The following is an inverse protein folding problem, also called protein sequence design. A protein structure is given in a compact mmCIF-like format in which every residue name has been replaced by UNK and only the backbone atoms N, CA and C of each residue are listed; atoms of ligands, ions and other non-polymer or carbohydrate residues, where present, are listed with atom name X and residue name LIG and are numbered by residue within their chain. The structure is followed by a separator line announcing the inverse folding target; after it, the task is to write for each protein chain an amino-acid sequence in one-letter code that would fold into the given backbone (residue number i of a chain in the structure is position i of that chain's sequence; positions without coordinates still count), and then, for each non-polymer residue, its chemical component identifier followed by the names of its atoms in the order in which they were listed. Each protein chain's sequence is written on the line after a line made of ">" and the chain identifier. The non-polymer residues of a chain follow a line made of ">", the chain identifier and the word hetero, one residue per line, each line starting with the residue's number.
data_IF_257550500203
#
_entry.id   IF_257550500203
#
_cell.length_a   1.000
_cell.length_b   1.000
_cell.length_c   1.000
_cell.angle_alpha   90.00
_cell.angle_beta   90.00
_cell.angle_gamma   90.00
#
_symmetry.space_group_name_H-M   'P 1'
#
loop_
_entity.id
_entity.type
_entity.pdbx_description
1 polymer ?
#
# COMPACT_ATOMS: atom_id res chain seq x y z
N UNK A 1 26.09 3.09 -17.97
CA UNK A 1 25.70 4.71 -17.20
C UNK A 1 25.66 5.97 -17.57
N UNK A 2 26.54 6.02 -18.41
CA UNK A 2 26.76 7.39 -19.18
C UNK A 2 25.86 7.20 -20.07
N UNK A 3 25.50 6.68 -21.13
CA UNK A 3 24.24 6.67 -21.65
C UNK A 3 22.95 7.01 -21.15
N UNK A 4 22.81 6.28 -19.95
CA UNK A 4 21.61 6.78 -18.72
C UNK A 4 21.67 8.09 -18.17
N UNK A 5 22.50 8.85 -17.76
CA UNK A 5 23.11 9.92 -17.58
C UNK A 5 22.46 11.04 -18.55
N UNK A 6 23.16 10.70 -19.72
CA UNK A 6 23.06 11.66 -21.01
C UNK A 6 21.80 12.06 -20.73
N UNK A 7 20.87 11.04 -21.45
CA UNK A 7 19.38 10.78 -21.33
C UNK A 7 18.61 11.59 -20.46
N UNK A 8 19.01 11.77 -19.38
CA UNK A 8 18.80 12.10 -18.19
C UNK A 8 19.16 13.42 -17.96
N UNK A 9 20.06 13.93 -18.42
CA UNK A 9 20.66 14.91 -18.54
C UNK A 9 19.90 16.16 -19.51
N UNK A 10 19.83 15.44 -21.00
CA UNK A 10 19.18 16.02 -21.96
C UNK A 10 17.73 16.32 -21.70
N UNK A 11 17.18 15.50 -21.56
CA UNK A 11 15.92 15.62 -20.78
C UNK A 11 15.63 16.44 -19.62
N UNK A 12 16.23 16.93 -19.24
CA UNK A 12 16.44 17.98 -18.27
C UNK A 12 15.49 17.17 -16.97
N UNK A 13 15.64 15.86 -16.38
CA UNK A 13 14.83 15.38 -15.80
C UNK A 13 15.39 15.24 -14.21
N UNK A 14 14.95 15.45 -13.24
CA UNK A 14 15.14 15.39 -11.74
C UNK A 14 15.00 13.77 -11.57
N UNK A 15 16.27 13.15 -10.75
CA UNK A 15 15.60 11.93 -10.04
C UNK A 15 15.54 12.44 -8.52
N UNK A 16 14.32 11.88 -8.05
CA UNK A 16 13.53 12.03 -7.04
C UNK A 16 13.93 11.15 -5.78
N UNK A 17 14.22 12.07 -4.72
CA UNK A 17 15.42 11.31 -3.66
C UNK A 17 13.97 11.13 -2.94
N UNK A 18 14.37 9.53 -2.19
CA UNK A 18 13.40 9.12 -1.28
C UNK A 18 13.32 10.02 0.15
N UNK A 19 12.23 9.89 0.89
CA UNK A 19 12.64 10.92 2.24
C UNK A 19 12.87 9.45 2.82
N UNK A 20 12.68 8.02 3.21
CA UNK A 20 13.46 7.12 3.78
C UNK A 20 14.11 6.11 2.80
N UNK A 21 14.57 4.94 3.40
CA UNK A 21 15.67 4.28 2.62
C UNK A 21 15.93 4.88 1.51
N UNK A 22 17.19 4.78 0.88
CA UNK A 22 17.74 4.86 -0.43
C UNK A 22 18.17 3.57 -1.30
N UNK A 23 18.19 2.08 -1.13
CA UNK A 23 18.21 1.32 -1.80
C UNK A 23 16.95 0.73 -2.04
N UNK A 24 16.91 0.19 -2.86
CA UNK A 24 15.46 -0.16 -3.93
C UNK A 24 15.85 -1.99 -3.93
N UNK A 25 17.18 -2.69 -3.85
CA UNK A 25 17.75 -3.92 -4.14
C UNK A 25 18.84 -4.19 -3.33
N UNK A 26 18.82 -5.63 -2.89
CA UNK A 26 19.22 -6.54 -2.76
C UNK A 26 19.46 -7.93 -2.83
N UNK A 27 21.21 -7.67 -2.53
CA UNK A 27 21.21 -9.54 -3.42
C UNK A 27 21.41 -10.68 -2.41
N UNK A 28 20.19 -10.72 -2.05
CA UNK A 28 20.25 -11.09 -0.63
C UNK A 28 21.50 -12.11 0.19
N UNK A 29 22.97 -11.67 0.11
CA UNK A 29 23.44 -12.42 0.63
C UNK A 29 23.89 -11.77 2.04
N UNK A 30 24.81 -12.54 2.76
CA UNK A 30 25.06 -12.13 4.33
C UNK A 30 26.78 -11.63 4.37
N UNK A 31 26.41 -10.58 5.60
CA UNK A 31 27.93 -10.31 5.98
C UNK A 31 29.05 -9.50 4.90
N UNK A 32 29.84 -9.77 4.40
CA UNK A 32 30.23 -8.97 3.64
C UNK A 32 30.32 -8.95 2.49
N UNK A 33 29.39 -9.96 2.45
CA UNK A 33 28.83 -10.18 0.56
C UNK A 33 27.76 -9.58 0.28
N UNK A 34 26.71 -9.08 1.22
CA UNK A 34 26.00 -8.16 1.26
C UNK A 34 26.03 -7.25 0.25
N UNK A 35 25.19 -7.02 -0.66
CA UNK A 35 25.48 -5.64 -1.62
C UNK A 35 23.82 -5.26 -1.80
N UNK A 36 23.72 -3.86 -1.58
CA UNK A 36 22.30 -3.13 -1.60
C UNK A 36 22.85 -2.21 -2.87
N UNK A 37 21.67 -1.85 -3.56
CA UNK A 37 21.54 -0.94 -4.74
C UNK A 37 20.29 -0.21 -4.96
N UNK A 38 20.43 0.70 -5.63
CA UNK A 38 19.11 1.89 -5.86
C UNK A 38 19.23 1.94 -7.16
N UNK A 39 18.59 0.54 -7.85
CA UNK A 39 18.14 0.34 -9.20
C UNK A 39 16.82 1.08 -10.18
N UNK A 40 16.10 1.53 -8.99
CA UNK A 40 14.59 1.90 -8.97
C UNK A 40 14.27 3.41 -8.45
N UNK A 41 13.78 4.39 -9.41
CA UNK A 41 13.89 5.51 -9.43
C UNK A 41 12.42 6.17 -9.97
N UNK A 42 12.36 7.46 -9.91
CA UNK A 42 11.66 8.03 -9.93
C UNK A 42 12.03 9.26 -10.60
N UNK A 43 11.69 9.81 -12.27
CA UNK A 43 12.28 10.83 -13.03
C UNK A 43 11.36 11.67 -13.05
N UNK A 44 11.19 13.08 -12.93
CA UNK A 44 10.63 14.16 -13.40
C UNK A 44 10.93 15.62 -13.66
N UNK A 45 10.14 15.90 -14.50
CA UNK A 45 10.62 17.38 -15.43
C UNK A 45 10.36 18.17 -13.90
N UNK A 46 11.59 19.18 -14.25
CA UNK A 46 11.26 20.43 -13.05
C UNK A 46 10.12 21.08 -13.10
N UNK A 47 9.04 21.26 -14.44
CA UNK A 47 7.67 21.87 -14.39
C UNK A 47 6.68 20.64 -13.50
N UNK A 48 6.92 19.31 -13.80
CA UNK A 48 6.00 18.73 -12.86
C UNK A 48 6.33 18.57 -11.21
N UNK A 49 7.49 18.58 -10.97
CA UNK A 49 8.31 18.66 -9.48
C UNK A 49 7.91 19.91 -9.15
N UNK A 50 7.61 21.31 -9.91
CA UNK A 50 6.64 22.48 -9.11
C UNK A 50 4.77 22.41 -9.23
N UNK A 51 4.58 21.34 -9.80
CA UNK A 51 2.97 21.42 -9.84
C UNK A 51 2.35 20.22 -9.08
N UNK A 52 3.36 19.25 -8.27
CA UNK A 52 3.25 18.95 -7.29
C UNK A 52 4.29 18.93 -5.91
N UNK A 53 3.84 20.52 -5.07
CA UNK A 53 4.98 20.77 -4.32
C UNK A 53 4.74 20.13 -2.93
N UNK A 54 3.75 19.12 -2.84
CA UNK A 54 3.30 18.41 -1.93
C UNK A 54 4.02 16.87 -2.09
N UNK A 55 4.18 16.47 -3.03
CA UNK A 55 4.35 15.01 -3.06
C UNK A 55 6.01 14.29 -2.10
N UNK A 56 5.72 13.39 -1.92
CA UNK A 56 6.42 12.17 -1.00
C UNK A 56 6.40 11.06 -1.71
N UNK A 57 8.06 10.89 -1.45
CA UNK A 57 8.54 9.38 -1.90
C UNK A 57 8.93 9.03 -0.72
N UNK A 58 8.27 7.36 -0.88
CA UNK A 58 8.87 6.22 0.30
C UNK A 58 9.21 4.72 -0.73
N UNK A 59 10.45 4.10 0.56
CA UNK A 59 10.36 2.82 -0.38
C UNK A 59 9.53 1.72 1.01
N UNK A 60 9.09 0.85 0.58
CA UNK A 60 8.59 0.10 1.42
C UNK A 60 9.13 -1.29 1.18
N UNK A 61 9.87 -1.90 2.44
CA UNK A 61 10.31 -3.37 2.08
C UNK A 61 9.37 -4.41 2.15
N UNK A 62 10.03 -5.20 1.17
CA UNK A 62 9.11 -6.82 0.15
C UNK A 62 9.50 -7.74 0.82
N UNK A 63 9.20 -8.46 2.00
CA UNK A 63 9.70 -9.66 2.58
C UNK A 63 9.79 -10.79 1.20
N UNK A 64 9.31 -10.70 0.55
CA UNK A 64 9.05 -11.74 -0.81
C UNK A 64 9.77 -11.12 -1.87
N UNK A 65 10.39 -10.18 -1.73
CA UNK A 65 11.51 -9.63 -3.00
C UNK A 65 12.75 -9.48 -2.77
N UNK A 66 13.59 -9.65 -3.54
CA UNK A 66 14.80 -8.94 -3.49
C UNK A 66 14.84 -7.56 -4.18
N UNK A 67 13.82 -6.78 -4.63
CA UNK A 67 13.41 -5.40 -4.49
C UNK A 67 12.07 -4.90 -3.56
N UNK A 68 12.58 -3.35 -2.98
CA UNK A 68 12.17 -2.95 -2.08
C UNK A 68 11.23 -1.84 -3.25
N UNK A 69 9.66 -1.99 -3.00
CA UNK A 69 8.82 -0.97 -3.34
C UNK A 69 8.99 0.69 -3.35
N UNK A 70 9.14 1.29 -4.24
CA UNK A 70 8.98 2.53 -4.50
C UNK A 70 7.61 3.29 -4.80
N UNK A 71 7.49 4.00 -3.79
CA UNK A 71 5.92 5.25 -4.08
C UNK A 71 6.32 5.89 -4.28
N UNK A 72 5.14 6.88 -4.94
CA UNK A 72 5.52 8.74 -5.12
C UNK A 72 3.70 8.65 -4.96
N UNK A 73 3.57 9.84 -3.41
CA UNK A 73 2.17 10.36 -3.36
C UNK A 73 2.30 11.76 -3.37
N UNK A 74 1.97 11.89 -4.75
CA UNK A 74 1.93 13.82 -5.29
C UNK A 74 1.07 14.71 -3.88
N UNK A 75 0.13 13.87 -3.01
CA UNK A 75 -0.76 14.97 -1.97
C UNK A 75 0.08 14.43 -0.67
N UNK A 76 0.92 14.01 -0.75
CA UNK A 76 1.63 13.35 0.98
C UNK A 76 1.96 14.05 1.59
N UNK A 77 2.75 15.29 1.96
CA UNK A 77 2.39 16.29 2.80
C UNK A 77 1.82 17.21 2.75
N UNK A 78 0.41 17.48 1.94
CA UNK A 78 -0.32 18.43 1.95
C UNK A 78 -1.07 18.51 2.90
N UNK A 79 -1.37 19.64 3.72
CA UNK A 79 -2.12 20.09 4.95
C UNK A 79 -3.19 19.06 4.81
N UNK A 80 -3.91 18.35 5.42
CA UNK A 80 -5.26 17.68 5.34
C UNK A 80 -6.67 19.13 5.92
N UNK A 81 -7.11 19.63 4.94
CA UNK A 81 -8.25 20.35 5.11
C UNK A 81 -9.28 19.45 5.67
N UNK A 82 -9.78 18.29 5.44
CA UNK A 82 -10.57 17.65 5.94
C UNK A 82 -10.07 15.89 7.09
N UNK A 83 -10.66 15.53 8.05
CA UNK A 83 -10.40 14.49 8.25
C UNK A 83 -10.68 13.26 7.15
N UNK A 84 -10.06 12.84 6.19
CA UNK A 84 -10.39 11.80 5.38
C UNK A 84 -10.72 10.49 6.29
N UNK A 85 -12.03 10.25 5.71
CA UNK A 85 -12.70 9.23 6.08
C UNK A 85 -12.25 7.86 6.04
N UNK A 86 -11.89 7.62 7.03
CA UNK A 86 -11.26 5.73 6.55
C UNK A 86 -12.22 5.08 5.51
N UNK A 87 -13.73 5.10 5.43
CA UNK A 87 -14.63 4.63 4.42
C UNK A 87 -14.42 5.29 3.44
N UNK A 88 -13.63 6.11 2.98
CA UNK A 88 -13.27 6.77 1.53
C UNK A 88 -11.57 6.24 0.96
N UNK A 89 -11.05 5.85 2.04
CA UNK A 89 -9.86 5.29 1.35
C UNK A 89 -9.65 3.57 1.24
N UNK A 90 -10.47 3.71 -0.22
CA UNK A 90 -10.66 2.25 -0.92
C UNK A 90 -9.33 1.63 -1.03
N UNK A 91 -8.92 0.46 -0.80
CA UNK A 91 -7.74 -0.21 -0.57
C UNK A 91 -8.10 -1.52 -1.23
N UNK A 92 -7.49 -2.07 -2.86
CA UNK A 92 -7.51 -3.37 -2.95
C UNK A 92 -7.07 -4.19 -2.13
N UNK A 93 -7.32 -5.12 -1.75
CA UNK A 93 -6.46 -6.31 -1.38
C UNK A 93 -6.70 -7.62 -2.34
N UNK A 94 -5.48 -8.75 -2.14
CA UNK A 94 -4.68 -9.51 -3.28
C UNK A 94 -6.02 -10.46 -2.77
N UNK A 95 -6.28 -10.91 -1.63
CA UNK A 95 -7.49 -11.67 -0.88
C UNK A 95 -8.95 -11.53 -1.88
N UNK A 96 -8.96 -10.41 -2.17
CA UNK A 96 -10.09 -10.18 -2.65
C UNK A 96 -10.43 -10.62 -4.59
N UNK A 97 -9.67 -11.08 -4.89
CA UNK A 97 -9.24 -11.78 -6.31
C UNK A 97 -10.03 -12.52 -6.56
N UNK A 98 -10.00 -13.38 -5.33
CA UNK A 98 -10.74 -14.69 -5.17
C UNK A 98 -12.10 -14.66 -4.58
N UNK A 99 -12.66 -13.40 -4.04
CA UNK A 99 -13.87 -13.45 -3.72
C UNK A 99 -15.15 -13.11 -4.52
N UNK A 100 -15.92 -13.94 -4.95
CA UNK A 100 -17.12 -14.07 -5.67
C UNK A 100 -18.38 -12.88 -6.22
N UNK A 101 -18.18 -12.07 -4.82
CA UNK A 101 -18.99 -10.90 -4.17
C UNK A 101 -18.34 -10.23 -4.94
N UNK A 102 -17.09 -9.89 -4.37
CA UNK A 102 -15.93 -8.64 -4.95
C UNK A 102 -15.83 -8.76 -6.58
N UNK A 103 -15.80 -9.87 -7.16
CA UNK A 103 -15.63 -10.31 -8.44
C UNK A 103 -17.06 -9.34 -9.59
N UNK A 104 -18.12 -10.07 -8.53
CA UNK A 104 -19.30 -9.37 -9.11
C UNK A 104 -19.59 -7.90 -9.23
N UNK A 105 -19.14 -7.14 -7.98
CA UNK A 105 -19.33 -6.23 -7.99
C UNK A 105 -18.39 -5.58 -8.81
N UNK A 106 -17.19 -5.75 -9.12
CA UNK A 106 -16.27 -5.45 -9.85
C UNK A 106 -16.39 -5.04 -11.28
N UNK A 107 -16.88 -6.08 -12.04
CA UNK A 107 -17.90 -6.60 -13.47
C UNK A 107 -18.70 -5.51 -13.68
N UNK A 108 -19.78 -5.77 -12.55
CA UNK A 108 -20.92 -5.06 -12.74
C UNK A 108 -20.76 -3.47 -12.88
N UNK A 109 -19.59 -3.13 -11.68
CA UNK A 109 -19.20 -1.57 -11.71
C UNK A 109 -18.97 -1.14 -13.16
N UNK A 110 -17.80 -2.06 -13.47
CA UNK A 110 -16.67 -1.79 -14.75
C UNK A 110 -17.57 -2.13 -15.97
N UNK A 111 -18.86 -3.02 -16.02
CA UNK A 111 -19.76 -2.62 -17.18
C UNK A 111 -20.99 -1.69 -17.12
N UNK A 112 -20.98 -0.76 -16.05
CA UNK A 112 -22.19 0.34 -16.12
C UNK A 112 -21.75 2.09 -15.53
N UNK A 113 -19.96 1.79 -15.90
CA UNK A 113 -19.52 2.88 -15.87
C UNK A 113 -19.21 3.80 -16.89
N UNK A 114 -18.18 5.01 -16.81
CA UNK A 114 -18.13 6.16 -18.10
C UNK A 114 -17.56 5.46 -19.16
N UNK A 115 -17.60 5.63 -19.93
CA UNK A 115 -16.40 5.07 -21.23
C UNK A 115 -15.00 5.29 -20.92
N UNK A 116 -14.59 6.16 -20.12
CA UNK A 116 -13.43 6.91 -20.20
C UNK A 116 -13.00 5.53 -18.38
N UNK A 117 -11.84 5.48 -18.72
CA UNK A 117 -11.06 4.27 -18.00
C UNK A 117 -11.19 4.61 -16.33
N UNK A 118 -10.76 5.69 -16.43
CA UNK A 118 -10.33 6.73 -14.96
C UNK A 118 -11.86 6.62 -14.31
N UNK A 119 -12.72 6.87 -14.34
CA UNK A 119 -14.64 7.08 -14.04
C UNK A 119 -14.95 5.60 -13.91
N UNK A 120 -14.31 4.76 -14.90
CA UNK A 120 -14.37 3.35 -14.09
C UNK A 120 -13.85 2.48 -13.17
N UNK A 121 -12.91 2.97 -12.84
CA UNK A 121 -12.02 2.52 -11.80
C UNK A 121 -12.30 3.24 -10.28
N UNK A 122 -12.95 4.67 -10.96
CA UNK A 122 -13.44 5.26 -10.02
C UNK A 122 -14.84 5.01 -8.71
N UNK A 123 -15.33 4.14 -10.03
CA UNK A 123 -16.94 3.62 -9.64
C UNK A 123 -16.41 2.34 -9.27
N UNK A 124 -15.74 1.39 -9.79
CA UNK A 124 -15.34 0.30 -8.95
C UNK A 124 -14.79 0.86 -7.58
N UNK A 125 -13.69 1.38 -7.30
CA UNK A 125 -13.12 1.83 -6.26
C UNK A 125 -14.74 2.51 -4.97
N UNK A 126 -15.66 3.05 -5.76
CA UNK A 126 -16.35 3.67 -4.73
C UNK A 126 -17.44 2.14 -4.18
N UNK A 127 -17.98 1.41 -4.88
CA UNK A 127 -18.98 0.05 -5.00
C UNK A 127 -18.00 -0.64 -3.87
N UNK A 128 -17.04 -0.77 -4.31
CA UNK A 128 -16.05 -1.55 -4.00
C UNK A 128 -15.86 -1.28 -2.02
N UNK A 129 -15.07 -0.47 -1.91
CA UNK A 129 -15.03 0.95 -0.81
C UNK A 129 -16.11 0.30 0.27
N UNK A 130 -17.80 0.42 -0.45
CA UNK A 130 -18.81 0.18 0.95
C UNK A 130 -18.69 -0.85 1.14
N UNK A 131 -18.39 -1.85 -0.33
CA UNK A 131 -18.26 -3.65 0.22
C UNK A 131 -17.11 -3.78 1.29
N UNK A 132 -16.08 -3.75 0.91
CA UNK A 132 -15.14 -3.48 1.75
C UNK A 132 -15.30 -3.19 3.38
N UNK A 133 -15.32 -1.98 3.77
CA UNK A 133 -15.96 -1.56 4.90
C UNK A 133 -17.08 -2.76 5.50
N UNK A 134 -18.10 -2.82 5.13
CA UNK A 134 -19.22 -4.17 5.60
C UNK A 134 -18.17 -4.92 6.21
N UNK A 135 -17.45 -5.51 5.02
CA UNK A 135 -16.62 -7.35 5.72
C UNK A 135 -15.82 -6.60 6.36
N UNK A 136 -14.88 -5.96 6.54
CA UNK A 136 -14.08 -5.15 7.74
C UNK A 136 -14.76 -5.77 9.23
N UNK A 137 -16.15 -5.27 8.32
CA UNK A 137 -16.75 -4.59 10.24
C UNK A 137 -17.23 -5.72 10.58
N UNK A 138 -17.78 -7.04 10.07
CA UNK A 138 -18.19 -8.10 10.26
C UNK A 138 -17.12 -8.98 10.48
N UNK A 139 -15.79 -9.58 9.64
CA UNK A 139 -14.55 -9.64 10.33
C UNK A 139 -14.38 -9.37 11.61
N UNK A 140 -14.29 -8.13 12.33
CA UNK A 140 -13.79 -7.67 13.65
C UNK A 140 -14.89 -7.79 14.52
N UNK A 141 -16.47 -7.68 14.23
CA UNK A 141 -17.01 -8.54 15.30
C UNK A 141 -17.12 -9.54 15.43
N UNK A 142 -16.79 -10.70 14.69
CA UNK A 142 -16.42 -12.41 14.41
C UNK A 142 -15.03 -12.10 15.50
N UNK A 143 -14.26 -11.85 14.83
CA UNK A 143 -12.93 -12.01 15.87
C UNK A 143 -12.89 -11.54 17.16
N UNK A 144 -13.49 -10.55 17.27
CA UNK A 144 -14.08 -10.45 18.45
C UNK A 144 -14.76 -11.22 19.60
N UNK A 145 -16.11 -11.91 18.89
CA UNK A 145 -16.45 -12.66 19.26
C UNK A 145 -15.53 -14.16 19.21
N UNK A 146 -14.88 -14.67 18.55
CA UNK A 146 -13.92 -15.89 18.95
C UNK A 146 -12.71 -15.73 20.11
N UNK A 147 -12.62 -14.34 20.35
CA UNK A 147 -11.34 -13.52 21.30
C UNK A 147 -12.18 -14.03 22.45
N UNK A 148 -13.48 -13.47 22.90
CA UNK A 148 -14.05 -13.80 23.65
C UNK A 148 -14.53 -15.28 24.43
N UNK A 149 -14.94 -15.83 23.21
CA UNK A 149 -15.15 -17.53 23.24
C UNK A 149 -14.05 -18.34 24.17
N UNK A 150 -12.83 -18.07 23.32
CA UNK A 150 -11.53 -18.74 23.51
C UNK A 150 -10.81 -18.28 25.43
N UNK A 151 -11.29 -17.11 25.64
CA UNK A 151 -10.80 -16.67 26.76
C UNK A 151 -11.93 -16.99 28.05
N UNK A 152 -12.85 -17.55 27.47
CA UNK A 152 -14.00 -18.01 28.52
C UNK A 152 -13.81 -19.61 28.44
N UNK A 153 -13.07 -20.24 27.16
CA UNK A 153 -12.65 -21.55 27.62
C UNK A 153 -11.48 -21.94 28.61
N UNK A 154 -10.13 -20.99 28.48
CA UNK A 154 -9.50 -20.54 28.89
C UNK A 154 -9.36 -20.75 30.82
N UNK A 155 -10.70 -19.77 30.96
CA UNK A 155 -10.64 -19.84 32.12
C UNK A 155 -11.37 -20.54 32.98
N UNK A 156 -12.10 -21.30 31.88
CA UNK A 156 -12.95 -22.49 32.93
C UNK A 156 -12.24 -24.45 32.43
N UNK A 157 -10.59 -23.98 32.09
CA UNK A 157 -10.01 -24.98 32.41
C UNK A 157 -9.22 -24.93 33.17
N UNK A 158 -9.23 -23.69 34.39
CA UNK A 158 -8.17 -23.47 35.16
C UNK A 158 -6.66 -23.27 34.74
N UNK A 159 -5.87 -23.26 33.68
CA UNK A 159 -4.70 -23.29 32.76
C UNK A 159 -4.61 -21.37 32.76
N UNK A 160 -4.13 -20.90 33.83
CA UNK A 160 -3.04 -19.81 33.93
C UNK A 160 -2.29 -19.21 33.01
N UNK A 161 -1.95 -19.91 31.59
CA UNK A 161 -1.04 -19.46 31.27
C UNK A 161 -1.19 -17.90 31.08
N UNK A 162 0.30 -17.61 31.72
CA UNK A 162 0.92 -16.43 31.50
C UNK A 162 0.99 -15.92 29.83
N UNK A 163 0.80 -15.57 29.49
CA UNK A 163 1.17 -14.86 28.26
C UNK A 163 2.00 -13.92 28.41
N UNK A 164 3.33 -14.31 28.07
CA UNK A 164 4.65 -13.21 28.37
C UNK A 164 4.40 -12.07 27.00
N UNK A 165 3.96 -11.23 27.93
CA UNK A 165 3.70 -9.64 26.90
C UNK A 165 5.33 -9.27 26.33
N UNK A 166 5.65 -9.69 25.33
CA UNK A 166 7.45 -9.25 25.10
C UNK A 166 6.43 -8.05 24.42
N UNK A 167 6.63 -6.92 24.74
CA UNK A 167 6.19 -5.89 24.01
C UNK A 167 7.75 -5.28 23.36
N UNK A 168 7.70 -5.02 22.02
CA UNK A 168 9.17 -4.42 21.56
C UNK A 168 9.64 -3.38 22.18
#
# INVERSE_FOLDING_TARGET
>A
MEDFREVVDELSMADLKTDNGWFTWVNNRDGTALVKERLDRFLMSANDVARFPFMETKVIHQSTSDHDAIILDTEGRKPRDRHRDPRLCFKYDVCWAKDAEAKKIIKEAWQKGSTDIMGKIEMVGKKLGGWQYKKLKQMRTHMGTLQANINKVIDSQGVRMRVISSKP
#
